data_IF_488945700385
#
_entry.id   IF_488945700385
#
_cell.length_a   1.000
_cell.length_b   1.000
_cell.length_c   1.000
_cell.angle_alpha   90.00
_cell.angle_beta   90.00
_cell.angle_gamma   90.00
#
_symmetry.space_group_name_H-M   'P 1'
#
loop_
_entity.id
_entity.type
_entity.pdbx_description
1 polymer ?
#
# COMPACT_ATOMS: atom_id res chain seq x y z
N UNK A 1 25.16 -14.69 -0.02
CA UNK A 1 23.93 -14.06 1.05
C UNK A 1 22.81 -14.17 0.87
N UNK A 2 22.16 -15.17 0.73
CA UNK A 2 21.09 -14.89 0.55
C UNK A 2 19.76 -15.03 1.71
N UNK A 3 20.07 -14.55 2.57
CA UNK A 3 19.32 -14.85 4.17
C UNK A 3 18.11 -13.64 4.14
N UNK A 4 17.89 -13.16 3.14
CA UNK A 4 16.00 -12.94 3.39
C UNK A 4 15.41 -13.15 2.25
N UNK A 5 15.48 -14.93 1.61
CA UNK A 5 14.51 -15.29 0.92
C UNK A 5 13.15 -15.95 1.42
N UNK A 6 12.32 -14.82 1.52
CA UNK A 6 11.06 -14.80 1.85
C UNK A 6 10.27 -16.38 1.38
N UNK A 7 10.58 -17.35 2.22
CA UNK A 7 9.39 -18.74 1.78
C UNK A 7 8.10 -18.33 1.81
N UNK A 8 7.19 -18.72 0.67
CA UNK A 8 5.90 -18.32 0.48
C UNK A 8 4.88 -18.68 1.13
N UNK A 9 5.13 -18.52 2.52
CA UNK A 9 3.95 -18.90 3.38
C UNK A 9 3.65 -17.59 4.56
N UNK A 10 4.66 -16.36 3.87
CA UNK A 10 4.87 -15.84 5.35
C UNK A 10 3.99 -14.07 4.99
N UNK A 11 3.14 -13.57 3.80
CA UNK A 11 2.43 -12.43 3.97
C UNK A 11 1.40 -12.51 5.02
N UNK A 12 0.58 -13.81 5.60
CA UNK A 12 -0.53 -13.63 6.29
C UNK A 12 0.43 -13.80 7.95
N UNK A 13 1.69 -14.55 8.57
CA UNK A 13 2.71 -14.54 9.55
C UNK A 13 3.24 -12.85 9.67
N UNK A 14 3.97 -12.51 8.38
CA UNK A 14 4.34 -11.41 8.56
C UNK A 14 3.21 -9.88 8.77
N UNK A 15 1.73 -10.10 8.24
CA UNK A 15 1.20 -9.25 8.73
C UNK A 15 0.65 -9.65 10.13
N UNK A 16 0.37 -10.58 10.62
CA UNK A 16 -0.10 -10.98 11.86
C UNK A 16 1.33 -10.22 12.92
N UNK A 17 2.60 -10.17 12.32
CA UNK A 17 3.72 -9.83 13.64
C UNK A 17 3.27 -8.02 13.50
N UNK A 18 3.43 -7.71 12.36
CA UNK A 18 3.33 -6.44 11.64
C UNK A 18 2.08 -6.06 12.45
N UNK A 19 0.85 -6.45 13.07
CA UNK A 19 -0.09 -6.19 13.67
C UNK A 19 0.37 -6.11 15.14
N UNK A 20 0.85 -7.48 15.75
CA UNK A 20 1.30 -7.02 16.91
C UNK A 20 2.24 -6.14 17.22
N UNK A 21 3.26 -5.92 16.47
CA UNK A 21 3.99 -4.76 16.57
C UNK A 21 3.31 -3.32 16.83
N UNK A 22 2.73 -2.89 15.72
CA UNK A 22 1.65 -1.82 15.63
C UNK A 22 0.62 -1.50 16.66
N UNK A 23 -0.20 -2.70 17.41
CA UNK A 23 -0.61 -2.80 18.48
C UNK A 23 -0.12 -1.91 19.91
N UNK A 24 1.05 -2.89 19.47
CA UNK A 24 1.84 -2.39 20.87
C UNK A 24 2.32 -0.78 20.84
N UNK A 25 2.37 -0.39 19.94
CA UNK A 25 2.48 1.29 19.43
C UNK A 25 0.99 1.99 19.60
N UNK A 26 0.00 1.23 19.64
CA UNK A 26 -0.99 1.79 19.87
C UNK A 26 -1.45 2.31 18.42
N UNK A 27 -1.07 1.80 16.87
CA UNK A 27 -1.18 2.68 15.47
C UNK A 27 -1.90 1.33 14.79
N UNK A 28 -2.39 0.36 15.26
CA UNK A 28 -2.80 -1.00 14.51
C UNK A 28 -3.98 -0.32 13.88
N UNK A 29 -4.72 0.25 13.71
CA UNK A 29 -5.70 1.70 13.22
C UNK A 29 -5.28 1.80 12.05
N UNK A 30 -3.65 2.16 11.68
CA UNK A 30 -2.94 1.96 10.01
C UNK A 30 -3.03 1.18 9.11
N UNK A 31 -3.87 -0.10 9.18
CA UNK A 31 -3.90 -0.99 8.85
C UNK A 31 -5.07 -1.23 8.12
N UNK A 32 -5.88 -0.86 9.16
CA UNK A 32 -7.14 -0.94 8.60
C UNK A 32 -8.20 0.53 8.44
N UNK A 33 -7.57 1.52 8.51
CA UNK A 33 -8.39 2.54 8.15
C UNK A 33 -7.65 3.04 6.16
N UNK A 34 -8.50 3.54 5.90
CA UNK A 34 -8.33 3.43 4.00
C UNK A 34 -7.08 5.17 4.26
N UNK A 35 -5.82 5.02 3.23
CA UNK A 35 -4.70 5.68 3.67
C UNK A 35 -5.57 7.34 3.41
N UNK A 36 -5.39 8.58 4.33
CA UNK A 36 -5.78 9.73 4.09
C UNK A 36 -5.41 10.04 2.01
N UNK A 37 -6.72 10.48 1.66
CA UNK A 37 -6.27 10.89 0.46
C UNK A 37 -6.12 12.51 0.66
N UNK A 38 -5.52 13.23 1.57
CA UNK A 38 -6.02 14.52 1.60
C UNK A 38 -5.01 14.52 3.05
N UNK A 39 -3.60 15.37 3.22
CA UNK A 39 -2.70 16.22 4.62
C UNK A 39 -3.85 17.04 5.50
N UNK A 40 -3.85 16.64 6.47
CA UNK A 40 -4.70 17.40 7.73
C UNK A 40 -3.98 18.88 7.55
N UNK A 41 -4.56 20.13 7.94
CA UNK A 41 -4.44 21.50 7.23
C UNK A 41 -3.32 22.29 8.27
N UNK A 42 -2.70 22.43 8.00
CA UNK A 42 -1.80 22.30 8.97
C UNK A 42 -0.21 21.49 8.67
N UNK A 43 -0.02 20.26 8.22
CA UNK A 43 0.77 19.88 7.77
C UNK A 43 2.24 20.66 7.20
N UNK A 44 3.59 20.31 7.75
CA UNK A 44 5.07 20.94 7.02
C UNK A 44 4.93 20.65 5.74
N UNK A 45 5.82 21.37 5.09
CA UNK A 45 6.20 21.20 3.75
C UNK A 45 6.99 20.07 3.40
N UNK A 46 7.47 19.59 4.52
CA UNK A 46 8.57 18.36 4.74
C UNK A 46 7.53 17.40 4.48
N UNK A 47 6.03 17.15 5.66
CA UNK A 47 4.93 16.51 5.43
C UNK A 47 4.21 15.99 4.13
N UNK A 48 4.40 17.11 3.70
CA UNK A 48 3.99 17.23 2.09
C UNK A 48 4.18 16.78 0.81
N UNK A 49 5.67 16.95 1.22
CA UNK A 49 6.77 16.40 0.12
C UNK A 49 6.46 14.93 0.25
N UNK A 50 6.61 13.85 1.05
CA UNK A 50 7.25 12.93 1.71
C UNK A 50 5.54 12.07 1.58
N UNK A 51 4.24 12.92 1.58
CA UNK A 51 3.01 11.85 1.10
C UNK A 51 3.03 12.25 -0.38
N UNK A 52 3.25 13.26 -0.97
CA UNK A 52 3.02 13.34 -2.48
C UNK A 52 4.50 12.09 -2.82
N UNK A 53 4.62 12.23 -2.55
CA UNK A 53 6.17 11.16 -3.51
C UNK A 53 5.35 9.89 -2.71
N UNK A 54 5.13 9.31 -1.78
CA UNK A 54 4.30 8.02 -1.17
C UNK A 54 3.34 7.80 -2.36
N UNK A 55 2.43 8.62 -1.99
CA UNK A 55 1.10 8.92 -3.06
C UNK A 55 1.74 8.47 -5.14
N UNK A 56 3.08 9.01 -4.96
CA UNK A 56 3.04 9.00 -6.58
C UNK A 56 3.84 7.25 -6.67
N UNK A 57 4.70 6.67 -5.60
CA UNK A 57 5.07 5.29 -5.57
C UNK A 57 4.17 4.51 -5.24
N UNK A 58 2.74 4.99 -4.90
CA UNK A 58 1.77 3.53 -4.85
C UNK A 58 0.98 3.83 -6.14
N UNK A 59 0.72 4.68 -6.65
CA UNK A 59 0.29 4.78 -8.15
C UNK A 59 1.33 3.90 -9.50
N UNK A 60 2.67 4.13 -9.12
CA UNK A 60 3.23 3.50 -9.60
C UNK A 60 3.36 1.87 -9.76
N UNK A 61 3.62 1.42 -8.49
CA UNK A 61 3.36 -0.01 -8.01
C UNK A 61 1.80 -0.14 -8.26
N UNK A 62 0.56 0.51 -7.99
CA UNK A 62 -0.36 -0.44 -8.83
C UNK A 62 0.09 -0.72 -10.13
N UNK A 63 0.24 0.46 -11.17
CA UNK A 63 -0.01 0.33 -12.50
C UNK A 63 1.17 -0.70 -13.07
N UNK A 64 2.08 -0.55 -12.70
CA UNK A 64 3.26 -2.10 -12.47
C UNK A 64 2.44 -3.19 -12.50
N UNK A 65 1.88 -3.37 -11.17
CA UNK A 65 0.97 -4.89 -10.88
C UNK A 65 -0.03 -4.84 -11.81
N UNK A 66 -1.13 -3.43 -12.61
CA UNK A 66 -1.50 -3.71 -13.74
C UNK A 66 -1.05 -4.36 -14.94
N UNK A 67 0.12 -3.76 -15.26
CA UNK A 67 0.68 -4.07 -16.34
C UNK A 67 1.12 -5.30 -16.75
N UNK A 68 1.46 -6.21 -15.44
CA UNK A 68 2.20 -7.12 -15.12
C UNK A 68 1.34 -8.30 -15.17
N UNK A 69 -0.19 -8.10 -14.88
CA UNK A 69 -0.92 -9.20 -15.16
C UNK A 69 -1.17 -9.96 -16.00
N UNK A 70 -1.84 -11.16 -16.21
CA UNK A 70 -2.25 -11.98 -17.20
C UNK A 70 -3.27 -11.21 -18.20
N UNK A 71 -3.28 -11.56 -19.43
CA UNK A 71 -4.16 -10.66 -20.16
C UNK A 71 -5.90 -11.63 -19.72
N UNK A 72 -5.55 -12.83 -19.56
CA UNK A 72 -6.93 -13.35 -19.04
C UNK A 72 -7.70 -12.77 -18.06
N UNK A 73 -7.10 -12.46 -17.35
CA UNK A 73 -8.18 -11.44 -16.27
C UNK A 73 -8.30 -9.79 -16.27
N UNK A 74 -7.85 -9.21 -17.56
CA UNK A 74 -7.57 -7.97 -18.14
C UNK A 74 -9.69 -8.01 -18.35
N UNK A 75 -10.66 -8.88 -18.88
CA UNK A 75 -11.85 -8.91 -19.69
C UNK A 75 -12.90 -7.97 -18.22
N UNK A 76 -12.75 -8.18 -17.22
CA UNK A 76 -13.94 -7.95 -16.47
C UNK A 76 -13.87 -6.63 -15.33
N UNK A 77 -12.94 -5.84 -16.02
CA UNK A 77 -12.43 -4.54 -15.43
C UNK A 77 -12.61 -3.32 -16.16
N UNK A 78 -13.72 -3.49 -17.25
CA UNK A 78 -14.12 -1.98 -17.77
C UNK A 78 -15.03 -0.95 -17.02
N UNK A 79 -15.51 -1.63 -15.74
CA UNK A 79 -16.55 -0.65 -15.12
C UNK A 79 -15.86 0.34 -14.01
N UNK A 80 -14.32 0.10 -13.76
CA UNK A 80 -13.70 0.70 -12.70
C UNK A 80 -12.74 1.70 -12.95
N UNK A 81 -12.69 1.87 -13.93
CA UNK A 81 -12.01 3.15 -14.84
C UNK A 81 -12.72 3.98 -14.68
N UNK A 82 -13.43 4.59 -13.49
CA UNK A 82 -13.71 5.93 -13.38
C UNK A 82 -14.02 5.88 -11.53
N UNK A 83 -12.79 6.28 -11.03
CA UNK A 83 -13.00 7.57 -9.45
C UNK A 83 -11.76 8.14 -9.92
N UNK A 84 -11.79 9.21 -9.03
CA UNK A 84 -10.95 10.61 -9.71
C UNK A 84 -9.65 10.52 -8.39
#
# INVERSE_FOLDING_TARGET
>A
MDTNKFKGTNYNDWLRNLRIVLDFENQGYVLDKPLPTVLPEGSSLEERLTFDKWLEDNRKSAVSYWLRRPTRFKSNMIGWTMFP
#
